data_IF_851194446202
#
_entry.id   IF_851194446202
#
_cell.length_a   1.000
_cell.length_b   1.000
_cell.length_c   1.000
_cell.angle_alpha   90.00
_cell.angle_beta   90.00
_cell.angle_gamma   90.00
#
_symmetry.space_group_name_H-M   'P 1'
#
loop_
_entity.id
_entity.type
_entity.pdbx_description
1 polymer ?
#
# COMPACT_ATOMS: atom_id res chain seq x y z
N UNK A 1 9.47 -12.82 -21.87
CA UNK A 1 9.64 -12.39 -23.37
C UNK A 1 10.61 -11.70 -23.34
N UNK A 2 11.40 -12.43 -24.65
CA UNK A 2 12.12 -11.49 -25.47
C UNK A 2 11.83 -10.49 -26.42
N UNK A 3 12.23 -9.21 -25.98
CA UNK A 3 12.02 -8.24 -26.93
C UNK A 3 12.98 -8.03 -27.97
N UNK A 4 12.95 -7.91 -28.78
CA UNK A 4 14.34 -7.47 -29.86
C UNK A 4 13.64 -5.51 -29.95
N UNK A 5 14.75 -4.87 -29.88
CA UNK A 5 14.59 -3.52 -30.05
C UNK A 5 15.89 -3.54 -30.95
N UNK A 6 16.11 -2.53 -32.39
CA UNK A 6 17.13 -2.26 -33.23
C UNK A 6 17.98 -3.40 -33.10
N UNK A 7 17.19 -4.77 -33.54
CA UNK A 7 18.16 -6.31 -33.80
C UNK A 7 19.21 -6.65 -32.54
N UNK A 8 19.07 -6.13 -31.43
CA UNK A 8 19.59 -6.05 -29.65
C UNK A 8 18.20 -6.83 -28.97
N UNK A 9 18.57 -8.27 -28.82
CA UNK A 9 17.48 -8.87 -27.68
C UNK A 9 17.71 -8.83 -26.56
N UNK A 10 16.80 -8.17 -25.74
CA UNK A 10 16.33 -7.76 -24.30
C UNK A 10 15.78 -8.35 -23.55
N UNK A 11 16.37 -9.75 -22.78
CA UNK A 11 15.05 -10.25 -22.17
C UNK A 11 14.51 -9.31 -21.33
N UNK A 12 13.13 -9.12 -21.56
CA UNK A 12 12.34 -8.13 -20.73
C UNK A 12 11.94 -8.97 -19.35
N UNK A 13 12.46 -7.98 -17.87
CA UNK A 13 12.26 -8.25 -16.89
C UNK A 13 11.11 -8.67 -16.77
N UNK A 14 10.24 -9.52 -16.86
CA UNK A 14 8.91 -9.61 -17.12
C UNK A 14 8.48 -9.57 -15.21
N UNK A 15 7.75 -8.42 -14.14
CA UNK A 15 7.08 -8.66 -13.23
C UNK A 15 6.58 -10.20 -12.86
N UNK A 16 6.80 -11.03 -12.24
CA UNK A 16 6.07 -12.38 -11.73
C UNK A 16 4.97 -11.78 -10.91
N UNK A 17 3.94 -12.32 -11.51
CA UNK A 17 2.81 -12.19 -10.50
C UNK A 17 2.63 -12.61 -9.05
N UNK A 18 2.05 -12.44 -7.93
CA UNK A 18 2.36 -12.92 -6.72
C UNK A 18 1.66 -14.37 -6.70
N UNK A 19 0.41 -14.13 -7.33
CA UNK A 19 -0.86 -15.54 -6.96
C UNK A 19 -1.63 -15.34 -8.75
N UNK A 20 -1.39 -16.71 -9.38
CA UNK A 20 -2.04 -17.28 -10.13
C UNK A 20 -3.08 -18.45 -9.71
N UNK A 21 -4.12 -18.07 -10.33
CA UNK A 21 -4.89 -19.57 -10.63
C UNK A 21 -5.76 -19.98 -12.03
N UNK A 22 -5.11 -20.92 -12.14
CA UNK A 22 -5.92 -21.71 -13.55
C UNK A 22 -7.00 -22.08 -13.01
N UNK A 23 -8.13 -22.09 -14.15
CA UNK A 23 -9.81 -22.38 -13.76
C UNK A 23 -10.03 -23.04 -15.48
N UNK A 24 -10.97 -23.83 -14.98
CA UNK A 24 -11.69 -23.83 -16.47
C UNK A 24 -11.99 -23.14 -17.77
N UNK A 25 -12.48 -21.84 -16.86
CA UNK A 25 -12.97 -20.68 -17.83
C UNK A 25 -12.40 -20.09 -17.76
N UNK A 26 -10.83 -19.92 -17.52
CA UNK A 26 -9.58 -18.66 -17.49
C UNK A 26 -8.67 -18.55 -16.53
N UNK A 27 -8.11 -17.74 -16.42
CA UNK A 27 -7.01 -17.31 -15.50
C UNK A 27 -6.89 -16.40 -14.43
N UNK A 28 -6.59 -17.09 -13.00
CA UNK A 28 -6.76 -15.29 -12.12
C UNK A 28 -5.12 -15.04 -12.26
N UNK A 29 -4.97 -13.56 -12.34
CA UNK A 29 -3.95 -13.29 -11.41
C UNK A 29 -3.69 -12.25 -10.38
N UNK A 30 -3.60 -12.26 -9.26
CA UNK A 30 -3.44 -11.69 -7.83
C UNK A 30 -2.38 -11.16 -7.71
N UNK A 31 -2.34 -9.80 -7.20
CA UNK A 31 -1.33 -9.05 -6.84
C UNK A 31 -1.91 -8.26 -5.43
N UNK A 32 -0.76 -8.40 -4.49
CA UNK A 32 -1.31 -8.05 -2.87
C UNK A 32 -0.53 -6.85 -2.49
N UNK A 33 -0.87 -5.80 -2.21
CA UNK A 33 -0.32 -4.71 -2.64
C UNK A 33 -0.19 -3.82 -1.45
N UNK A 34 0.20 -4.05 -0.02
CA UNK A 34 -0.32 -3.80 0.84
C UNK A 34 0.51 -2.38 1.88
N UNK A 35 1.93 -1.64 1.56
CA UNK A 35 1.92 -0.61 1.83
C UNK A 35 3.71 0.23 1.30
N UNK A 36 3.43 -0.66 -0.68
CA UNK A 36 4.85 -0.03 -0.85
C UNK A 36 4.95 1.66 -1.37
N UNK A 37 6.29 1.35 -1.19
CA UNK A 37 6.55 3.01 -1.73
C UNK A 37 6.77 2.94 -3.20
N UNK A 38 6.34 3.77 -4.11
CA UNK A 38 6.03 4.07 -5.82
C UNK A 38 7.22 3.10 -6.50
N UNK A 39 6.51 2.54 -7.46
CA UNK A 39 5.37 2.57 -8.28
C UNK A 39 4.97 1.07 -8.87
N UNK A 40 4.76 0.18 -7.87
CA UNK A 40 4.02 -0.52 -7.96
C UNK A 40 3.24 -0.70 -8.45
N UNK A 41 1.85 0.31 -8.61
CA UNK A 41 0.58 -0.02 -9.03
C UNK A 41 0.46 -0.33 -10.16
N UNK A 42 1.49 1.29 -11.39
CA UNK A 42 1.44 0.96 -12.34
C UNK A 42 2.05 -0.48 -13.36
N UNK A 43 3.17 -0.69 -12.45
CA UNK A 43 3.51 -1.83 -13.14
C UNK A 43 3.15 -3.03 -12.93
N UNK A 44 2.23 -3.16 -12.11
CA UNK A 44 1.13 -4.38 -12.04
C UNK A 44 -0.02 -4.14 -12.92
N UNK A 45 -0.68 -3.19 -13.20
CA UNK A 45 -1.53 -2.91 -13.73
C UNK A 45 -0.81 -3.02 -15.35
N UNK A 46 0.58 -2.31 -16.08
CA UNK A 46 1.08 -3.12 -16.77
C UNK A 46 1.59 -4.62 -17.46
N UNK A 47 1.80 -5.13 -16.28
CA UNK A 47 1.93 -6.44 -16.43
C UNK A 47 0.25 -7.18 -16.24
N UNK A 48 -0.53 -6.95 -15.95
CA UNK A 48 -2.20 -7.54 -15.96
C UNK A 48 -2.13 -7.40 -17.85
N UNK A 49 -1.85 -6.01 -18.25
CA UNK A 49 -2.28 -5.20 -19.46
C UNK A 49 -1.77 -6.47 -20.31
N UNK A 50 -0.31 -6.64 -20.36
CA UNK A 50 0.77 -7.35 -21.13
C UNK A 50 -0.06 -9.15 -21.28
N UNK A 51 0.17 -9.21 -20.07
CA UNK A 51 -0.51 -10.80 -19.87
C UNK A 51 -1.88 -10.98 -20.56
N UNK A 52 -2.41 -10.37 -20.16
CA UNK A 52 -3.71 -10.39 -20.87
C UNK A 52 -4.22 -10.18 -22.17
N UNK A 53 -3.17 -9.31 -22.68
CA UNK A 53 -2.96 -9.55 -24.68
C UNK A 53 -2.59 -10.54 -25.24
N UNK A 54 -1.67 -11.07 -24.12
CA UNK A 54 -0.66 -12.76 -24.57
C UNK A 54 -1.78 -13.42 -24.46
N UNK A 55 -3.08 -13.11 -24.00
CA UNK A 55 -4.20 -14.44 -23.61
C UNK A 55 -3.57 -15.54 -22.38
N UNK A 56 -2.59 -14.81 -21.46
CA UNK A 56 -1.91 -15.92 -20.55
C UNK A 56 -2.89 -15.35 -18.94
N UNK A 57 -3.56 -14.48 -18.86
CA UNK A 57 -4.80 -13.71 -18.20
C UNK A 57 -5.54 -13.81 -18.54
N UNK A 58 -6.84 -14.07 -17.57
CA UNK A 58 -7.74 -13.83 -18.17
C UNK A 58 -8.83 -12.23 -16.68
N UNK A 59 -8.45 -12.25 -16.14
CA UNK A 59 -8.28 -10.70 -15.39
C UNK A 59 -7.24 -10.86 -14.36
N UNK A 60 -7.08 -9.46 -14.13
CA UNK A 60 -5.74 -8.97 -13.21
C UNK A 60 -6.67 -8.87 -11.69
N UNK A 61 -6.59 -9.19 -10.82
CA UNK A 61 -6.80 -8.94 -9.09
C UNK A 61 -5.41 -7.82 -8.42
N UNK A 62 -5.86 -6.64 -7.87
CA UNK A 62 -5.65 -5.89 -7.01
C UNK A 62 -6.10 -6.28 -5.62
N UNK A 63 -5.38 -6.88 -4.33
CA UNK A 63 -5.33 -6.41 -3.42
C UNK A 63 -4.96 -5.46 -2.59
N UNK A 64 -5.55 -4.25 -2.35
CA UNK A 64 -5.09 -3.14 -0.84
C UNK A 64 -5.50 -2.33 -0.36
N UNK A 65 -5.26 -1.83 0.78
CA UNK A 65 -5.41 -0.90 1.85
C UNK A 65 -6.79 -0.13 1.17
N UNK A 66 -8.05 -0.53 1.64
CA UNK A 66 -9.04 0.60 1.26
C UNK A 66 -9.46 1.81 2.04
N UNK A 67 -10.24 2.50 1.39
CA UNK A 67 -10.74 3.76 1.51
C UNK A 67 -11.05 3.95 3.49
N UNK A 68 -11.64 3.30 3.52
CA UNK A 68 -12.11 3.12 5.22
C UNK A 68 -11.03 2.78 6.11
N UNK A 69 -10.41 1.96 5.73
CA UNK A 69 -8.94 1.21 6.32
C UNK A 69 -8.39 2.74 6.43
N UNK A 70 -7.48 3.31 5.74
CA UNK A 70 -6.62 3.90 5.05
C UNK A 70 -6.85 5.22 6.43
N UNK A 71 -8.72 5.87 6.18
CA UNK A 71 -8.92 6.85 7.08
C UNK A 71 -8.51 6.62 8.42
N UNK A 72 -9.15 5.22 8.98
CA UNK A 72 -9.34 4.97 10.38
C UNK A 72 -7.82 4.63 11.26
N UNK A 73 -6.82 5.01 10.20
CA UNK A 73 -5.14 4.31 10.81
C UNK A 73 -5.02 5.84 11.69
N UNK A 74 -5.25 6.56 11.81
CA UNK A 74 -5.07 8.05 12.24
C UNK A 74 -5.72 7.58 14.04
N UNK A 75 -6.94 7.65 13.73
CA UNK A 75 -7.84 7.80 14.80
C UNK A 75 -7.95 6.07 16.34
N UNK A 76 -7.32 5.12 15.36
CA UNK A 76 -7.09 4.01 16.11
C UNK A 76 -5.72 3.75 16.31
N UNK A 77 -5.20 4.29 16.15
CA UNK A 77 -3.83 4.34 16.34
C UNK A 77 -3.38 5.07 17.66
N UNK A 78 -4.26 6.37 17.64
CA UNK A 78 -4.52 7.10 18.74
C UNK A 78 -5.10 7.09 20.02
N UNK A 79 -6.17 6.29 19.37
CA UNK A 79 -7.00 5.74 20.69
C UNK A 79 -6.71 4.46 21.35
N UNK A 80 -5.55 3.78 20.49
CA UNK A 80 -5.31 2.40 21.17
C UNK A 80 -4.13 2.86 22.24
N UNK A 81 -3.11 4.18 21.60
CA UNK A 81 -1.76 4.78 22.21
C UNK A 81 -2.32 4.83 23.59
N UNK A 82 -3.73 5.97 23.90
CA UNK A 82 -4.17 6.66 24.99
C UNK A 82 -4.73 5.65 26.00
N UNK A 83 -5.53 4.44 25.14
CA UNK A 83 -6.07 3.49 25.85
C UNK A 83 -4.94 2.54 26.68
N UNK A 84 -3.69 1.98 26.36
CA UNK A 84 -2.53 1.70 26.98
C UNK A 84 -1.82 3.25 27.64
N UNK A 85 -1.80 4.13 27.55
CA UNK A 85 -1.52 5.09 28.23
C UNK A 85 -0.12 5.37 27.93
N UNK A 86 0.33 5.80 27.07
CA UNK A 86 1.42 6.13 26.36
C UNK A 86 1.23 7.21 25.71
N UNK A 87 2.13 8.09 26.89
CA UNK A 87 2.45 9.77 27.33
C UNK A 87 3.76 10.14 26.60
N UNK A 88 5.13 9.20 26.30
CA UNK A 88 6.10 9.70 26.33
C UNK A 88 6.79 8.92 25.42
N UNK A 89 7.75 9.11 24.93
CA UNK A 89 8.85 8.10 24.23
C UNK A 89 9.09 7.10 24.76
N UNK A 90 9.75 7.19 25.94
CA UNK A 90 9.84 6.11 26.57
C UNK A 90 9.13 4.60 26.97
N UNK A 91 7.84 5.53 26.97
CA UNK A 91 6.70 4.40 26.71
C UNK A 91 6.88 3.78 25.39
N UNK A 92 7.17 3.97 24.36
CA UNK A 92 7.45 3.33 22.79
C UNK A 92 8.72 2.59 23.05
N UNK A 93 9.68 3.27 23.41
CA UNK A 93 10.88 2.41 23.62
C UNK A 93 10.66 1.28 24.41
N UNK A 94 9.57 1.08 25.42
CA UNK A 94 9.13 0.14 26.07
C UNK A 94 8.73 -1.24 25.39
N UNK A 95 7.56 -0.53 24.51
CA UNK A 95 6.88 -1.90 23.54
C UNK A 95 8.10 -2.11 22.40
N UNK A 96 9.65 -1.76 22.29
CA UNK A 96 9.74 -2.22 21.17
C UNK A 96 9.15 -1.32 19.56
N UNK A 97 8.35 -0.55 19.76
CA UNK A 97 7.98 0.22 18.66
C UNK A 97 9.42 0.84 17.79
N UNK A 98 10.45 0.14 17.50
CA UNK A 98 11.24 0.23 16.27
C UNK A 98 12.06 1.52 16.43
N UNK A 99 13.96 1.35 16.56
CA UNK A 99 13.90 2.62 16.76
C UNK A 99 13.81 4.03 15.31
N UNK A 100 13.08 4.88 16.30
CA UNK A 100 12.82 6.38 15.56
C UNK A 100 14.31 7.40 15.18
N UNK A 101 14.25 7.92 13.98
CA UNK A 101 15.22 8.81 13.61
C UNK A 101 14.81 9.73 14.28
N UNK A 102 15.95 10.45 14.71
CA UNK A 102 15.57 11.97 15.44
C UNK A 102 14.82 12.96 14.77
N UNK A 103 14.97 13.09 13.39
CA UNK A 103 13.91 14.03 13.04
C UNK A 103 12.13 13.59 12.88
N UNK A 104 12.13 12.31 13.21
CA UNK A 104 10.79 11.86 13.92
C UNK A 104 10.38 12.06 15.10
N UNK A 105 11.63 11.78 16.51
CA UNK A 105 11.38 12.44 17.19
C UNK A 105 11.12 13.80 17.38
N UNK A 106 12.10 14.82 16.54
CA UNK A 106 12.17 16.24 17.15
C UNK A 106 10.22 16.85 16.27
N UNK A 107 9.58 16.20 15.23
CA UNK A 107 8.97 16.47 14.28
C UNK A 107 7.21 15.59 15.89
N UNK A 108 7.62 15.19 16.53
CA UNK A 108 6.69 14.53 17.58
C UNK A 108 6.94 15.97 18.79
N UNK A 109 8.05 15.86 19.36
CA UNK A 109 8.57 16.99 20.52
C UNK A 109 7.33 18.25 19.58
N UNK A 110 7.88 18.70 18.51
CA UNK A 110 7.23 19.96 18.03
C UNK A 110 5.71 20.09 18.33
N UNK A 111 5.29 19.22 17.78
CA UNK A 111 3.45 19.22 17.87
C UNK A 111 3.19 19.12 19.63
N UNK A 112 4.15 18.45 20.28
CA UNK A 112 4.07 18.27 22.05
C UNK A 112 4.09 19.84 22.20
N UNK A 113 5.31 20.22 21.87
CA UNK A 113 5.48 21.88 21.81
C UNK A 113 4.50 22.52 22.10
N UNK A 114 3.48 22.26 21.31
CA UNK A 114 2.06 23.42 20.73
C UNK A 114 1.24 22.89 21.57
N UNK A 115 0.97 22.31 22.33
CA UNK A 115 0.28 21.44 23.07
C UNK A 115 -0.43 20.07 23.01
N UNK A 116 -0.48 19.65 21.59
CA UNK A 116 -0.63 18.37 21.46
C UNK A 116 -0.46 17.41 22.29
N UNK A 117 -1.55 16.24 22.69
CA UNK A 117 -1.26 15.34 23.43
C UNK A 117 -0.26 14.20 22.32
N UNK A 118 0.78 13.40 23.33
CA UNK A 118 2.46 13.07 22.79
C UNK A 118 1.46 11.59 21.87
N UNK A 119 0.12 10.43 22.09
CA UNK A 119 -0.30 9.94 20.95
C UNK A 119 -1.09 10.55 20.12
N UNK A 120 -1.79 11.29 20.11
CA UNK A 120 -1.92 11.89 18.25
C UNK A 120 -1.20 12.84 17.73
N UNK A 121 0.26 13.28 18.56
CA UNK A 121 1.06 14.02 18.03
C UNK A 121 2.18 12.63 16.91
N UNK A 122 2.37 11.76 17.92
CA UNK A 122 2.72 10.59 17.19
C UNK A 122 2.01 9.64 16.48
N UNK A 123 1.02 9.47 16.47
CA UNK A 123 -0.02 8.71 15.53
C UNK A 123 0.06 9.51 14.61
N UNK A 124 -0.58 10.59 13.97
CA UNK A 124 -0.21 11.40 12.81
C UNK A 124 0.67 11.64 12.47
N UNK A 125 2.49 11.43 13.34
CA UNK A 125 3.71 11.25 12.37
C UNK A 125 3.97 9.96 11.86
N UNK A 126 3.65 8.71 12.67
CA UNK A 126 3.69 7.56 11.87
C UNK A 126 2.58 7.26 11.15
N UNK A 127 1.39 7.55 10.86
CA UNK A 127 0.61 7.13 9.75
C UNK A 127 0.73 8.13 8.82
N UNK A 128 1.64 9.05 8.49
CA UNK A 128 1.99 9.73 8.09
C UNK A 128 3.55 8.92 6.75
N UNK A 129 4.41 8.60 7.38
CA UNK A 129 5.69 7.84 7.13
C UNK A 129 5.17 6.68 6.76
N UNK A 130 4.01 5.80 7.31
CA UNK A 130 3.89 4.72 7.18
C UNK A 130 2.74 4.46 6.25
N UNK A 131 1.84 5.30 6.60
CA UNK A 131 0.52 4.89 5.27
C UNK A 131 0.29 6.20 4.78
N UNK A 132 1.21 6.91 4.28
CA UNK A 132 1.21 8.34 3.93
C UNK A 132 0.77 8.17 2.47
N UNK A 133 0.99 9.46 1.28
CA UNK A 133 0.89 9.24 0.28
C UNK A 133 1.56 8.64 -0.48
N UNK A 134 3.06 8.56 0.05
CA UNK A 134 4.17 7.84 -0.71
C UNK A 134 3.78 6.31 -0.30
N UNK A 135 2.69 5.81 0.01
CA UNK A 135 2.16 4.43 -0.15
C UNK A 135 1.45 4.07 -0.67
N UNK A 136 1.25 2.80 -1.28
CA UNK A 136 0.04 1.97 -1.58
C UNK A 136 -1.27 2.55 -1.30
N UNK A 137 -2.40 2.43 -2.01
CA UNK A 137 -3.53 2.64 -1.13
C UNK A 137 -4.79 2.91 -1.86
N UNK A 138 -6.20 3.18 -2.00
CA UNK A 138 -7.05 2.96 -2.77
C UNK A 138 -7.18 4.10 -3.40
N UNK A 139 -7.10 5.60 -2.74
CA UNK A 139 -6.90 6.39 -3.86
C UNK A 139 -6.18 6.31 -5.08
N UNK A 140 -4.76 6.11 -4.80
CA UNK A 140 -3.83 5.38 -5.55
C UNK A 140 -4.19 5.04 -7.14
N UNK A 141 -5.00 3.62 -6.67
CA UNK A 141 -5.26 3.00 -7.32
C UNK A 141 -6.34 3.59 -8.22
N UNK A 142 -7.22 3.89 -7.66
CA UNK A 142 -8.37 4.26 -8.25
C UNK A 142 -7.90 5.08 -9.43
N UNK A 143 -6.91 6.45 -8.84
CA UNK A 143 -6.85 7.19 -9.53
C UNK A 143 -6.08 6.87 -11.20
N UNK A 144 -5.19 6.08 -11.09
CA UNK A 144 -4.48 4.84 -12.51
C UNK A 144 -5.49 4.36 -13.00
N UNK A 145 -6.30 3.60 -12.57
CA UNK A 145 -7.79 3.40 -13.57
C UNK A 145 -8.60 3.88 -13.84
N UNK A 146 -9.06 5.04 -13.36
CA UNK A 146 -9.59 6.14 -13.74
C UNK A 146 -9.05 6.57 -15.00
N UNK A 147 -7.37 6.55 -15.64
CA UNK A 147 -6.85 7.17 -15.91
C UNK A 147 -6.60 5.81 -16.95
N UNK A 148 -7.24 5.16 -17.16
CA UNK A 148 -7.15 4.02 -18.24
C UNK A 148 -5.70 3.02 -17.75
N UNK A 149 -5.40 2.86 -17.09
CA UNK A 149 -3.97 2.31 -16.78
C UNK A 149 -3.81 0.87 -16.62
N UNK A 150 -3.86 -0.27 -17.47
CA UNK A 150 -4.22 -1.45 -17.01
C UNK A 150 -5.11 -1.86 -18.20
N UNK A 151 -5.83 -1.08 -19.23
CA UNK A 151 -6.98 -1.46 -20.10
C UNK A 151 -5.86 -2.01 -21.30
N UNK A 152 -6.83 -2.85 -21.75
CA UNK A 152 -8.07 -3.47 -21.40
C UNK A 152 -8.20 -4.79 -21.03
N UNK A 153 -7.02 -5.17 -19.74
CA UNK A 153 -7.38 -6.23 -19.19
C UNK A 153 -8.56 -6.30 -18.17
N UNK A 154 -9.49 -6.93 -18.40
CA UNK A 154 -10.47 -7.40 -17.00
C UNK A 154 -9.81 -6.66 -15.39
N UNK A 155 -10.26 -6.16 -15.02
CA UNK A 155 -9.73 -6.22 -13.13
C UNK A 155 -11.18 -6.11 -12.38
N UNK A 156 -10.67 -6.62 -11.29
CA UNK A 156 -11.21 -6.70 -10.34
C UNK A 156 -10.21 -5.83 -8.66
N UNK A 157 -10.47 -4.97 -8.21
CA UNK A 157 -9.78 -4.31 -7.62
C UNK A 157 -10.53 -4.73 -6.01
N UNK A 158 -10.04 -4.52 -4.84
CA UNK A 158 -10.19 -4.99 -3.66
C UNK A 158 -9.65 -4.33 -2.82
N UNK A 159 -10.33 -2.87 -1.96
CA UNK A 159 -10.07 -2.31 -1.13
C UNK A 159 -10.28 -2.78 0.25
N UNK A 160 -9.53 -3.46 1.49
CA UNK A 160 -9.77 -3.70 2.18
C UNK A 160 -10.58 -2.84 3.49
N UNK A 161 -11.61 -3.39 3.98
CA UNK A 161 -12.31 -1.95 4.69
C UNK A 161 -11.82 -1.49 6.36
N UNK A 162 -12.22 -1.21 6.58
CA UNK A 162 -11.72 -0.79 8.52
C UNK A 162 -12.40 -1.74 9.38
N UNK A 163 -13.47 -2.27 8.97
CA UNK A 163 -14.06 -3.78 9.70
C UNK A 163 -12.78 -4.84 9.95
N UNK A 164 -12.13 -5.63 9.24
CA UNK A 164 -10.63 -6.26 9.08
C UNK A 164 -9.71 -6.18 10.15
N UNK A 165 -9.64 -4.84 10.73
CA UNK A 165 -8.70 -4.52 11.50
C UNK A 165 -9.79 -4.79 12.48
N UNK A 166 -8.82 -5.50 13.91
CA UNK A 166 -9.48 -5.96 15.41
C UNK A 166 -8.21 -5.26 16.30
N UNK A 167 -8.67 -5.23 17.59
CA UNK A 167 -7.87 -5.05 18.85
C UNK A 167 -6.57 -6.27 18.69
#
# INVERSE_FOLDING_TARGET
VQTIVDGRERAGVSHEVDHVKFAQQGTLALEIEWNNKDPFFDRDLENFQRLHALSAISLGIILTRGATMQDAFLDRISDWMEAQGLASEDDLDRLGIGARTAAQRRAVADQVGRGTAFAPAFARKFVADKFGQATTHWAKLEERVTRGVGNPCPLLLIGLPESILTD
#
